data_IF_574229686979
#
_entry.id   IF_574229686979
#
_cell.length_a   1.000
_cell.length_b   1.000
_cell.length_c   1.000
_cell.angle_alpha   90.00
_cell.angle_beta   90.00
_cell.angle_gamma   90.00
#
_symmetry.space_group_name_H-M   'P 1'
#
loop_
_entity.id
_entity.type
_entity.pdbx_description
1 polymer ?
#
# COMPACT_ATOMS: atom_id res chain seq x y z
N UNK A 1 -19.72 11.10 -3.08
CA UNK A 1 -19.67 10.37 -1.37
C UNK A 1 -18.44 9.60 -1.81
N UNK A 2 -17.55 10.14 -0.60
CA UNK A 2 -15.78 9.82 -1.01
C UNK A 2 -16.08 8.74 0.40
N UNK A 3 -15.77 7.57 -0.57
CA UNK A 3 -15.41 6.04 0.18
C UNK A 3 -14.80 5.82 1.85
N UNK A 4 -15.37 5.26 2.52
CA UNK A 4 -15.03 5.58 3.72
C UNK A 4 -13.28 4.80 4.21
N UNK A 5 -12.00 5.43 3.97
CA UNK A 5 -11.13 4.49 4.04
C UNK A 5 -10.75 3.37 6.07
N UNK A 6 -10.40 2.66 5.20
CA UNK A 6 -10.37 1.64 6.50
C UNK A 6 -8.72 1.72 7.21
N UNK A 7 -7.94 1.86 6.60
CA UNK A 7 -6.48 2.38 6.86
C UNK A 7 -5.84 3.58 6.87
N UNK A 8 -5.53 4.62 7.78
CA UNK A 8 -4.87 5.83 7.80
C UNK A 8 -4.76 6.53 6.43
N UNK A 9 -5.08 7.95 5.94
CA UNK A 9 -5.03 8.35 5.03
C UNK A 9 -3.33 8.44 4.53
N UNK A 10 -2.74 9.08 5.42
CA UNK A 10 -1.36 9.08 4.79
C UNK A 10 -0.85 7.86 4.99
N UNK A 11 -1.17 6.91 5.26
CA UNK A 11 -0.48 5.84 4.55
C UNK A 11 -1.34 5.66 3.26
N UNK A 12 -2.61 5.49 3.11
CA UNK A 12 -3.06 4.60 1.50
C UNK A 12 -2.48 5.86 0.45
N UNK A 13 -2.68 7.58 1.19
CA UNK A 13 -2.66 8.26 0.11
C UNK A 13 -1.29 9.19 0.76
N UNK A 14 -0.14 9.20 1.03
CA UNK A 14 0.79 9.40 1.46
C UNK A 14 1.16 10.69 0.42
N UNK A 15 1.87 12.18 1.26
CA UNK A 15 2.57 12.98 0.62
C UNK A 15 3.93 13.03 0.99
N UNK A 16 4.47 13.16 -0.45
CA UNK A 16 6.04 12.94 -0.68
C UNK A 16 7.00 14.15 0.37
N UNK A 17 7.92 14.44 0.55
CA UNK A 17 8.79 15.11 0.33
C UNK A 17 9.52 16.23 -0.81
N UNK A 18 9.91 17.04 -0.43
CA UNK A 18 10.34 17.37 -1.60
C UNK A 18 11.78 16.63 -2.30
N UNK A 19 12.28 16.11 -1.40
CA UNK A 19 13.70 15.44 -1.97
C UNK A 19 12.89 14.28 -3.16
N UNK A 20 11.98 13.39 -3.06
CA UNK A 20 11.20 12.47 -3.77
C UNK A 20 10.21 13.03 -4.41
N UNK A 21 9.76 13.75 -4.08
CA UNK A 21 9.12 15.03 -5.65
C UNK A 21 10.47 14.93 -6.53
N UNK A 22 11.30 15.63 -6.84
CA UNK A 22 12.25 15.95 -6.93
C UNK A 22 12.79 14.70 -8.14
N UNK A 23 13.22 13.71 -7.41
CA UNK A 23 13.85 12.34 -7.70
C UNK A 23 12.20 11.46 -8.79
N UNK A 24 11.51 11.71 -8.69
CA UNK A 24 10.08 11.39 -9.62
C UNK A 24 10.44 12.61 -11.01
N UNK A 25 10.69 13.69 -10.43
CA UNK A 25 10.37 14.77 -11.22
C UNK A 25 12.15 14.63 -12.38
N UNK A 26 12.96 14.19 -11.99
CA UNK A 26 14.05 14.06 -13.01
C UNK A 26 13.52 12.60 -13.93
N UNK A 27 12.70 11.75 -13.65
CA UNK A 27 12.63 10.78 -14.28
C UNK A 27 11.29 10.61 -15.01
N UNK A 28 10.42 12.27 -14.71
CA UNK A 28 8.87 12.52 -15.67
C UNK A 28 9.36 13.97 -15.78
N UNK A 29 8.03 14.36 -16.71
CA UNK A 29 7.98 15.98 -17.26
C UNK A 29 6.38 16.44 -16.49
N UNK A 30 6.99 17.48 -16.61
CA UNK A 30 5.52 18.48 -15.47
C UNK A 30 5.08 18.84 -16.83
N UNK A 31 4.00 18.83 -16.71
CA UNK A 31 2.56 19.02 -17.42
C UNK A 31 1.87 19.76 -16.77
N UNK A 32 1.14 20.70 -17.57
CA UNK A 32 -0.58 21.29 -16.88
C UNK A 32 -1.59 21.12 -17.35
N UNK A 33 -2.12 20.81 -16.20
CA UNK A 33 -3.39 20.11 -16.34
C UNK A 33 -4.90 21.19 -16.24
N UNK A 34 -5.59 20.72 -17.65
CA UNK A 34 -7.16 21.94 -16.69
C UNK A 34 -8.41 21.65 -16.20
N UNK A 35 -8.69 22.04 -15.61
CA UNK A 35 -10.66 21.58 -15.21
C UNK A 35 -11.36 20.94 -15.73
N UNK A 36 -11.56 19.61 -14.94
CA UNK A 36 -12.15 18.25 -16.18
C UNK A 36 -11.39 17.33 -17.41
N UNK A 37 -9.85 17.81 -17.22
CA UNK A 37 -9.17 17.04 -17.68
C UNK A 37 -9.25 15.47 -17.03
N UNK A 38 -9.43 14.83 -17.74
CA UNK A 38 -9.27 13.16 -18.03
C UNK A 38 -7.23 13.27 -18.27
N UNK A 39 -7.17 12.56 -17.01
CA UNK A 39 -5.40 12.32 -17.17
C UNK A 39 -5.43 10.63 -17.83
N UNK A 40 -6.27 10.15 -16.97
CA UNK A 40 -6.28 8.68 -17.08
C UNK A 40 -7.87 8.02 -17.17
N UNK A 41 -8.23 7.29 -17.97
CA UNK A 41 -9.84 6.38 -18.33
C UNK A 41 -9.04 5.07 -17.48
N UNK A 42 -10.71 4.27 -17.49
CA UNK A 42 -10.79 3.11 -16.76
C UNK A 42 -10.31 2.49 -17.68
N UNK A 43 -9.21 1.38 -17.35
CA UNK A 43 -8.79 -0.20 -18.20
C UNK A 43 -7.58 0.39 -18.64
N UNK A 44 -7.38 1.96 -18.97
CA UNK A 44 -5.73 2.23 -19.40
C UNK A 44 -5.03 1.72 -19.26
N UNK A 45 -4.16 0.88 -20.48
CA UNK A 45 -2.70 -0.17 -19.85
C UNK A 45 -1.62 1.10 -20.23
N UNK A 46 -0.40 0.72 -19.30
CA UNK A 46 0.97 1.42 -18.96
C UNK A 46 0.81 2.66 -19.08
N UNK A 47 -0.28 2.51 -18.26
CA UNK A 47 -1.06 4.77 -17.74
C UNK A 47 0.53 4.82 -16.83
N UNK A 48 1.23 6.18 -17.27
CA UNK A 48 1.78 6.86 -16.59
C UNK A 48 1.34 7.01 -14.69
N UNK A 49 2.66 7.58 -14.16
CA UNK A 49 2.34 7.91 -12.56
C UNK A 49 2.11 9.21 -12.97
N UNK A 50 1.01 9.57 -11.98
CA UNK A 50 1.11 11.30 -11.34
C UNK A 50 1.31 11.68 -10.29
N UNK A 51 2.70 12.61 -10.04
CA UNK A 51 2.64 13.48 -8.80
C UNK A 51 1.62 14.46 -9.14
N UNK A 52 1.53 14.99 -8.05
CA UNK A 52 0.43 16.40 -8.12
C UNK A 52 1.11 17.29 -7.79
N UNK A 53 1.87 18.39 -8.18
CA UNK A 53 2.28 19.48 -7.85
C UNK A 53 1.74 20.78 -7.62
N UNK A 54 0.33 21.14 -8.02
CA UNK A 54 -0.45 22.10 -8.08
C UNK A 54 -2.00 21.57 -8.37
N UNK A 55 -2.74 21.76 -7.79
CA UNK A 55 -4.14 21.78 -7.77
C UNK A 55 -4.59 20.08 -6.94
N UNK A 56 -5.99 20.07 -8.03
CA UNK A 56 -6.58 18.69 -7.13
C UNK A 56 -6.56 17.43 -8.69
N UNK A 57 -6.56 16.33 -7.78
CA UNK A 57 -7.23 15.26 -8.80
C UNK A 57 -7.90 13.97 -8.29
N UNK A 58 -8.94 14.20 -8.80
CA UNK A 58 -10.07 12.99 -8.18
C UNK A 58 -9.77 11.81 -8.94
N UNK A 59 -10.13 10.67 -7.92
CA UNK A 59 -9.72 9.06 -7.89
C UNK A 59 -11.29 8.33 -8.11
N UNK A 60 -11.74 8.43 -9.82
CA UNK A 60 -13.29 7.95 -9.85
C UNK A 60 -13.14 6.71 -9.73
N UNK A 61 -14.22 5.70 -9.59
CA UNK A 61 -14.57 4.51 -9.93
C UNK A 61 -16.27 4.98 -10.16
N UNK A 62 -16.13 4.00 -11.64
CA UNK A 62 -17.58 4.06 -12.35
C UNK A 62 -18.39 2.92 -11.47
N UNK A 63 -19.91 2.74 -11.13
CA UNK A 63 -20.18 1.87 -10.39
C UNK A 63 -21.58 1.54 -11.31
N UNK A 64 -22.56 0.69 -11.10
CA UNK A 64 -23.69 0.74 -11.37
C UNK A 64 -24.49 1.83 -10.90
N UNK A 65 -24.44 2.73 -10.25
CA UNK A 65 -25.47 3.96 -9.49
C UNK A 65 -24.76 5.12 -10.14
N UNK A 66 -23.81 5.00 -10.95
CA UNK A 66 -22.84 6.03 -11.47
C UNK A 66 -21.03 6.25 -11.42
N UNK A 67 -21.01 7.61 -11.04
CA UNK A 67 -19.61 7.93 -11.36
C UNK A 67 -19.69 7.78 -9.23
N UNK A 68 -18.35 7.21 -8.94
CA UNK A 68 -18.24 7.45 -7.41
C UNK A 68 -16.97 8.21 -6.80
N UNK A 69 -16.25 9.25 -6.51
CA UNK A 69 -15.16 9.71 -6.17
C UNK A 69 -14.77 9.24 -5.00
N UNK A 70 -13.48 8.21 -4.82
CA UNK A 70 -12.73 7.39 -3.70
C UNK A 70 -11.93 8.39 -3.33
N UNK A 71 -11.26 8.63 -3.51
CA UNK A 71 -10.75 10.28 -2.92
C UNK A 71 -9.95 11.09 -4.34
N UNK A 72 -9.78 12.52 -3.06
CA UNK A 72 -9.48 13.55 -3.83
C UNK A 72 -7.59 13.69 -3.64
N UNK A 73 -6.79 13.73 -4.99
CA UNK A 73 -5.04 14.04 -4.37
C UNK A 73 -4.99 15.82 -4.51
N UNK A 74 -4.42 15.72 -3.70
CA UNK A 74 -3.32 17.64 -3.84
C UNK A 74 -1.73 17.51 -4.22
N UNK A 75 -1.45 18.06 -3.71
CA UNK A 75 0.21 18.49 -3.62
C UNK A 75 0.84 17.62 -3.09
N UNK A 76 1.95 16.64 -3.62
CA UNK A 76 2.78 15.73 -3.27
C UNK A 76 2.34 14.54 -3.08
N UNK A 77 0.91 14.50 -3.15
CA UNK A 77 0.57 13.18 -3.31
C UNK A 77 0.41 12.33 -4.95
N UNK A 78 0.81 11.34 -4.95
CA UNK A 78 0.65 10.56 -6.26
C UNK A 78 -0.44 9.44 -6.74
N UNK A 79 -0.76 8.77 -7.59
CA UNK A 79 -1.39 8.44 -8.49
C UNK A 79 -1.37 6.97 -8.14
N UNK A 80 -2.11 5.84 -8.59
CA UNK A 80 -1.69 4.63 -9.66
C UNK A 80 -2.01 3.50 -8.21
N UNK A 81 -1.96 2.12 -8.32
CA UNK A 81 -2.47 1.18 -7.37
C UNK A 81 -1.29 0.02 -8.12
N UNK A 82 -1.61 -1.11 -7.39
CA UNK A 82 -0.87 -2.81 -8.36
C UNK A 82 -0.76 -2.70 -9.76
N UNK A 83 -2.13 -2.31 -10.28
CA UNK A 83 -1.63 -2.50 -11.65
C UNK A 83 -1.54 -1.29 -12.37
N UNK A 84 -0.68 -0.37 -11.74
CA UNK A 84 0.29 0.66 -12.34
C UNK A 84 1.56 0.41 -12.89
N UNK A 85 2.18 -0.70 -12.22
CA UNK A 85 3.37 -1.60 -12.12
C UNK A 85 3.39 -2.72 -12.89
N UNK A 86 2.35 -3.57 -12.99
CA UNK A 86 1.93 -4.25 -14.00
C UNK A 86 1.73 -3.90 -15.10
N UNK A 87 1.33 -2.76 -15.59
CA UNK A 87 0.65 -1.93 -16.48
C UNK A 87 -0.37 -2.01 -17.50
N UNK A 88 -1.21 -3.45 -16.38
CA UNK A 88 -2.50 -3.38 -16.85
C UNK A 88 -3.59 -2.57 -16.43
N UNK A 89 -4.88 -2.56 -16.73
CA UNK A 89 -5.95 -1.05 -16.62
C UNK A 89 -6.40 -0.99 -15.39
N UNK A 90 -6.19 -0.10 -14.64
CA UNK A 90 -6.64 0.15 -13.49
C UNK A 90 -8.23 0.24 -13.06
N UNK A 91 -8.56 0.46 -12.27
CA UNK A 91 -10.04 0.49 -11.90
C UNK A 91 -10.67 1.90 -12.02
N UNK A 92 -9.78 2.89 -11.84
CA UNK A 92 -9.74 4.08 -11.20
C UNK A 92 -9.81 4.81 -12.50
N UNK A 93 -10.37 6.00 -13.06
CA UNK A 93 -10.29 6.92 -13.42
C UNK A 93 -9.82 8.47 -12.69
N UNK A 94 -8.97 9.38 -13.28
CA UNK A 94 -8.08 9.77 -12.76
C UNK A 94 -8.82 11.10 -13.67
N UNK A 95 -9.25 12.66 -12.52
CA UNK A 95 -9.87 13.70 -13.44
C UNK A 95 -9.39 14.59 -12.89
N UNK A 96 -8.75 15.94 -13.37
CA UNK A 96 -8.73 16.97 -12.69
C UNK A 96 -9.49 18.27 -12.22
N UNK A 97 -9.66 18.73 -11.23
CA UNK A 97 -10.83 19.08 -10.28
C UNK A 97 -10.85 20.55 -10.55
N UNK A 98 -9.48 21.04 -10.92
CA UNK A 98 -9.37 22.51 -11.22
C UNK A 98 -7.78 22.69 -11.93
N UNK A 99 -7.74 23.93 -12.47
CA UNK A 99 -6.61 23.84 -13.35
C UNK A 99 -5.28 24.00 -12.53
N UNK A 100 -4.02 22.80 -12.84
CA UNK A 100 -2.98 22.98 -11.89
C UNK A 100 -1.63 22.44 -12.96
N UNK A 101 -0.89 21.46 -12.21
CA UNK A 101 0.28 20.87 -12.85
C UNK A 101 0.72 19.28 -11.93
N UNK A 102 1.04 18.52 -12.84
CA UNK A 102 1.46 17.20 -12.30
C UNK A 102 3.00 16.90 -13.33
N UNK A 103 3.62 16.10 -12.36
CA UNK A 103 4.70 15.70 -13.08
C UNK A 103 4.01 13.97 -13.37
N UNK A 104 4.32 13.71 -14.59
CA UNK A 104 3.94 12.49 -15.37
C UNK A 104 5.27 11.64 -15.66
N UNK A 105 4.94 10.87 -14.99
CA UNK A 105 6.32 9.66 -14.61
C UNK A 105 5.96 8.47 -15.77
N UNK A 106 6.29 8.21 -16.91
CA UNK A 106 6.28 6.95 -17.39
C UNK A 106 6.58 5.84 -16.82
N UNK A 107 5.73 4.93 -17.30
CA UNK A 107 5.85 3.31 -16.34
C UNK A 107 6.95 2.64 -16.64
N UNK A 108 8.02 2.82 -18.13
CA UNK A 108 9.57 2.41 -17.38
C UNK A 108 9.84 3.28 -16.60
N UNK A 109 10.26 4.02 -16.74
CA UNK A 109 10.96 5.65 -15.73
C UNK A 109 10.50 5.12 -14.54
N UNK A 110 9.67 5.09 -14.14
CA UNK A 110 9.13 4.22 -12.62
C UNK A 110 9.26 3.24 -12.34
N UNK A 111 9.23 2.16 -13.33
CA UNK A 111 10.25 0.60 -13.01
C UNK A 111 11.26 0.75 -12.53
N UNK A 112 12.02 1.59 -13.57
CA UNK A 112 13.65 2.05 -12.94
C UNK A 112 13.93 3.03 -11.41
N UNK A 113 13.13 3.84 -11.77
CA UNK A 113 12.99 4.47 -10.03
C UNK A 113 12.88 3.46 -9.06
N UNK A 114 11.62 2.48 -9.22
CA UNK A 114 11.26 1.83 -7.85
C UNK A 114 12.55 0.31 -7.67
N UNK A 115 13.50 0.22 -8.76
CA UNK A 115 14.42 -0.88 -9.19
C UNK A 115 15.69 -0.35 -8.85
N UNK A 116 15.88 1.34 -7.82
CA UNK A 116 17.24 1.88 -7.54
C UNK A 116 17.17 2.30 -6.50
N UNK A 117 16.34 2.48 -5.97
CA UNK A 117 15.06 3.78 -4.60
C UNK A 117 14.70 3.06 -4.32
N UNK A 118 15.28 2.60 -2.97
CA UNK A 118 14.62 1.87 -1.48
C UNK A 118 13.81 2.53 -0.80
N UNK A 119 14.07 3.43 -0.47
CA UNK A 119 12.46 4.48 0.12
C UNK A 119 11.97 4.76 -0.94
N UNK A 120 11.56 4.98 -1.94
CA UNK A 120 10.84 5.36 -2.81
C UNK A 120 9.88 3.96 -3.15
N UNK A 121 10.57 3.13 -3.14
CA UNK A 121 10.25 1.26 -3.57
C UNK A 121 9.20 1.18 -2.28
N UNK A 122 9.54 1.70 -1.04
CA UNK A 122 8.82 0.52 -0.07
C UNK A 122 7.50 1.50 -0.23
N UNK A 123 7.97 2.96 0.16
CA UNK A 123 6.14 3.82 -0.16
C UNK A 123 6.09 3.59 -1.17
N UNK A 124 6.03 3.79 -2.40
CA UNK A 124 4.97 2.91 -3.58
C UNK A 124 4.52 1.59 -3.25
N UNK A 125 4.80 0.85 -2.88
CA UNK A 125 4.71 -0.57 -2.33
C UNK A 125 4.12 -0.57 -1.52
N UNK A 126 3.94 -0.09 -0.40
CA UNK A 126 2.56 0.48 0.68
C UNK A 126 1.89 0.91 0.04
N UNK A 127 1.67 2.06 -0.43
CA UNK A 127 0.54 2.58 -0.77
C UNK A 127 -0.47 1.90 -2.05
N UNK A 128 0.43 1.52 -2.76
CA UNK A 128 -0.12 0.62 -3.96
C UNK A 128 -0.90 -0.75 -3.23
N UNK A 129 -0.69 -1.54 -2.49
CA UNK A 129 -1.37 -2.60 -1.76
C UNK A 129 -1.92 -1.92 -0.76
N UNK A 130 -2.11 -1.05 -0.05
CA UNK A 130 -3.38 -0.22 0.39
C UNK A 130 -4.52 0.19 -0.46
N UNK A 131 -3.73 1.24 -1.63
CA UNK A 131 -5.08 1.29 -2.27
C UNK A 131 -5.82 0.30 -2.90
N UNK A 132 -5.22 -1.02 -3.20
CA UNK A 132 -5.77 -2.03 -3.93
C UNK A 132 -6.95 -2.59 -2.89
N UNK A 133 -6.36 -2.58 -1.60
CA UNK A 133 -7.10 -3.40 -0.46
C UNK A 133 -8.13 -2.25 -0.14
N UNK A 134 -7.97 -0.99 -0.20
CA UNK A 134 -9.15 -0.08 -0.10
C UNK A 134 -10.24 -0.33 -1.22
N UNK A 135 -10.02 -0.65 -2.64
CA UNK A 135 -10.92 -0.94 -3.70
C UNK A 135 -10.98 -2.33 -3.62
N UNK A 136 -11.07 -3.46 -2.89
CA UNK A 136 -12.01 -4.57 -2.61
C UNK A 136 -12.90 -4.55 -1.03
N UNK A 137 -13.86 -5.29 -1.07
CA UNK A 137 -14.68 -4.79 -0.35
C UNK A 137 -14.52 -5.84 1.06
N UNK A 138 -13.47 -6.81 0.95
CA UNK A 138 -13.66 -8.08 1.98
C UNK A 138 -12.48 -7.76 3.52
N UNK A 139 -12.17 -6.52 3.38
CA UNK A 139 -10.96 -6.03 4.22
C UNK A 139 -11.09 -5.89 5.66
N UNK A 140 -10.95 -6.69 6.12
CA UNK A 140 -10.85 -6.51 8.19
C UNK A 140 -9.18 -6.83 8.55
N UNK A 141 -8.93 -5.31 8.98
CA UNK A 141 -7.59 -5.02 10.62
C UNK A 141 -6.48 -4.42 9.62
N UNK A 142 -5.75 -3.71 10.20
CA UNK A 142 -4.16 -3.18 10.03
C UNK A 142 -3.35 -3.56 9.38
N UNK A 143 -3.16 -5.40 9.37
CA UNK A 143 -2.30 -6.31 8.67
C UNK A 143 -2.49 -6.70 7.37
N UNK A 144 -1.27 -6.73 6.65
CA UNK A 144 -2.00 -6.84 5.41
C UNK A 144 -0.43 -8.55 5.13
N UNK A 145 -1.18 -9.66 4.33
CA UNK A 145 0.28 -10.66 4.32
C UNK A 145 -0.38 -10.80 2.76
N UNK A 146 0.99 -10.63 2.01
CA UNK A 146 1.15 -10.82 0.51
C UNK A 146 1.95 -12.51 0.91
N UNK A 147 0.99 -13.57 0.29
CA UNK A 147 2.26 -15.03 0.41
C UNK A 147 1.39 -15.87 -0.86
N UNK A 148 2.35 -17.20 -1.26
CA UNK A 148 1.19 -18.18 -1.48
C UNK A 148 0.97 -18.70 -0.48
N UNK A 149 -0.57 -19.44 -1.00
CA UNK A 149 -1.03 -20.58 0.49
C UNK A 149 -0.58 -21.76 0.35
N UNK A 150 0.58 -22.05 -0.34
CA UNK A 150 1.52 -23.56 -0.55
C UNK A 150 2.90 -22.89 0.19
N UNK A 151 3.07 -21.92 0.69
CA UNK A 151 4.40 -21.78 1.30
C UNK A 151 3.88 -21.88 2.89
N UNK A 152 5.23 -22.60 3.59
CA UNK A 152 5.28 -22.68 5.11
C UNK A 152 5.44 -21.31 5.65
N UNK A 153 6.06 -21.21 4.96
CA UNK A 153 6.84 -19.45 5.74
C UNK A 153 5.20 -18.55 5.83
N UNK A 154 4.36 -18.46 4.64
CA UNK A 154 3.15 -17.73 4.41
C UNK A 154 2.04 -18.68 5.76
N UNK A 155 2.03 -19.32 5.89
CA UNK A 155 1.32 -20.42 6.64
C UNK A 155 1.56 -20.39 8.45
N UNK A 156 3.06 -19.97 8.64
CA UNK A 156 3.31 -19.65 9.97
C UNK A 156 3.21 -18.22 9.69
N UNK A 157 3.42 -17.47 9.25
CA UNK A 157 2.83 -15.73 9.64
C UNK A 157 1.52 -15.88 9.89
N UNK A 158 0.60 -16.42 8.98
CA UNK A 158 -1.19 -16.28 9.26
C UNK A 158 -1.13 -17.18 10.17
N UNK A 159 -1.09 -18.22 10.11
CA UNK A 159 -1.40 -18.83 11.90
C UNK A 159 -0.90 -18.19 13.40
N UNK A 160 0.20 -17.56 13.19
CA UNK A 160 0.58 -16.31 14.22
C UNK A 160 0.01 -15.54 14.31
N UNK A 161 -0.69 -14.98 13.22
CA UNK A 161 -1.46 -13.80 13.46
C UNK A 161 -2.93 -14.39 13.92
N UNK A 162 -3.79 -15.38 13.60
CA UNK A 162 -4.66 -16.00 14.14
C UNK A 162 -5.09 -16.54 15.12
N UNK A 163 -3.74 -17.05 15.99
CA UNK A 163 -3.55 -17.10 17.34
C UNK A 163 -3.43 -15.98 18.27
N UNK A 164 -2.68 -15.04 17.63
CA UNK A 164 -3.02 -13.83 18.64
C UNK A 164 -4.02 -12.41 18.29
N UNK A 165 -5.19 -13.64 17.48
CA UNK A 165 -6.16 -12.50 17.21
C UNK A 165 -6.26 -11.11 16.55
N UNK A 166 -5.29 -11.61 15.29
CA UNK A 166 -4.84 -10.15 14.72
C UNK A 166 -5.78 -10.21 13.54
N UNK A 167 -6.57 -9.41 13.42
CA UNK A 167 -7.62 -9.30 12.19
C UNK A 167 -6.43 -8.87 10.97
N UNK A 168 -6.43 -9.49 9.86
CA UNK A 168 -5.51 -9.41 9.00
C UNK A 168 -6.22 -9.66 6.70
N UNK A 169 -5.71 -8.78 6.25
CA UNK A 169 -6.01 -9.38 5.04
C UNK A 169 -4.98 -10.03 4.30
N UNK A 170 -5.57 -10.91 3.68
CA UNK A 170 -4.91 -11.73 2.83
C UNK A 170 -4.84 -11.78 1.61
N UNK A 171 -3.49 -11.33 0.81
CA UNK A 171 -3.44 -11.52 -0.93
C UNK A 171 -3.00 -12.80 -1.05
N UNK A 172 -3.46 -14.04 -1.84
CA UNK A 172 -2.89 -15.04 -1.95
C UNK A 172 -1.93 -14.54 -3.59
N UNK A 173 -1.13 -15.12 -3.32
CA UNK A 173 -0.31 -14.53 -4.82
C UNK A 173 -0.17 -15.65 -6.01
N UNK A 174 -1.04 -16.74 -6.05
CA UNK A 174 -0.79 -17.89 -6.72
C UNK A 174 -2.50 -17.35 -7.47
N UNK A 175 -3.27 -16.36 -6.87
CA UNK A 175 -4.74 -16.36 -7.14
C UNK A 175 -4.54 -14.42 -7.79
N UNK A 176 -3.99 -13.87 -7.32
CA UNK A 176 -3.95 -12.51 -7.50
C UNK A 176 -2.29 -12.27 -8.58
N UNK A 177 -2.84 -12.09 -9.90
CA UNK A 177 -1.36 -12.08 -10.91
C UNK A 177 -1.32 -10.42 -10.59
N UNK A 178 -1.89 -9.58 -10.21
CA UNK A 178 -1.37 -8.29 -10.04
C UNK A 178 -0.56 -8.39 -9.24
N UNK A 179 -0.79 -9.01 -7.77
CA UNK A 179 -0.06 -9.31 -6.32
C UNK A 179 1.23 -9.94 -6.95
N UNK A 180 1.54 -11.09 -7.56
CA UNK A 180 2.64 -11.69 -7.60
C UNK A 180 3.92 -10.41 -8.65
N UNK A 181 2.70 -10.32 -9.92
CA UNK A 181 3.34 -9.04 -10.55
C UNK A 181 4.61 -8.06 -10.01
N UNK A 182 3.33 -7.36 -9.10
CA UNK A 182 4.14 -6.55 -8.17
C UNK A 182 5.27 -6.57 -7.81
N UNK A 183 5.35 -7.99 -6.94
CA UNK A 183 6.08 -8.38 -5.98
C UNK A 183 7.64 -8.60 -7.04
N UNK A 184 7.34 -9.01 -7.99
CA UNK A 184 8.55 -9.24 -9.43
C UNK A 184 9.25 -7.69 -9.25
N UNK A 185 8.21 -6.88 -10.00
CA UNK A 185 9.15 -5.41 -10.11
C UNK A 185 9.57 -4.64 -9.18
N UNK A 186 9.11 -5.00 -7.91
CA UNK A 186 9.47 -4.59 -6.52
C UNK A 186 10.76 -5.29 -5.90
N UNK A 187 11.36 -6.64 -7.17
CA UNK A 187 12.37 -7.51 -7.01
C UNK A 187 12.41 -8.08 -5.43
N UNK A 188 11.16 -8.31 -4.65
CA UNK A 188 11.06 -9.24 -3.99
C UNK A 188 11.18 -10.52 -3.85
N UNK A 189 12.00 -11.34 -3.81
CA UNK A 189 12.92 -12.37 -4.10
C UNK A 189 11.56 -14.05 -3.24
N UNK A 190 11.23 -14.84 -3.72
CA UNK A 190 10.87 -16.07 -3.20
C UNK A 190 11.10 -16.13 -1.71
N UNK A 191 12.03 -15.91 -1.27
CA UNK A 191 13.11 -16.25 0.39
C UNK A 191 12.50 -14.96 0.95
N UNK A 192 12.04 -13.84 0.43
CA UNK A 192 11.07 -12.69 0.90
C UNK A 192 10.09 -12.70 0.64
N UNK A 193 9.25 -13.44 0.59
CA UNK A 193 8.20 -13.81 0.68
C UNK A 193 7.50 -15.03 2.00
N UNK A 194 6.55 -14.70 2.64
CA UNK A 194 5.32 -13.50 2.70
C UNK A 194 6.45 -12.46 2.88
N UNK A 195 5.08 -11.07 2.54
CA UNK A 195 5.50 -9.70 2.55
C UNK A 195 4.53 -9.36 3.80
N UNK A 196 4.82 -9.05 4.87
CA UNK A 196 3.73 -8.47 5.34
C UNK A 196 3.97 -7.06 6.42
N UNK A 197 2.29 -5.49 5.66
CA UNK A 197 2.58 -4.74 6.18
C UNK A 197 1.81 -4.88 7.03
N UNK A 198 2.68 -4.08 8.11
CA UNK A 198 1.88 -3.59 9.56
C UNK A 198 1.77 -2.14 9.68
N UNK A 199 0.36 -2.16 10.28
CA UNK A 199 -0.85 -0.81 10.84
C UNK A 199 -0.42 0.14 9.27
N UNK A 200 -0.53 -0.05 7.98
CA UNK A 200 0.37 0.20 7.18
C UNK A 200 1.18 1.51 7.11
N UNK A 201 2.27 1.14 7.72
CA UNK A 201 3.25 1.97 7.94
C UNK A 201 5.30 1.13 7.25
N UNK A 202 4.93 -0.11 8.45
CA UNK A 202 6.21 -1.16 7.76
C UNK A 202 5.85 -1.99 6.53
N UNK A 203 6.55 -2.10 6.11
CA UNK A 203 7.00 -3.26 4.73
C UNK A 203 7.90 -4.15 5.34
N UNK A 204 7.46 -5.47 5.85
CA UNK A 204 8.26 -6.69 6.06
C UNK A 204 8.35 -7.93 5.47
N UNK A 205 9.86 -8.34 4.72
CA UNK A 205 9.99 -9.06 4.05
C UNK A 205 10.33 -10.55 4.87
N UNK A 206 9.33 -11.37 4.65
CA UNK A 206 9.74 -13.05 5.26
C UNK A 206 10.40 -12.56 7.00
N UNK A 207 9.43 -12.21 7.50
CA UNK A 207 9.78 -11.66 8.78
C UNK A 207 9.44 -12.70 10.02
N UNK A 208 10.06 -13.03 11.14
CA UNK A 208 9.75 -13.72 12.13
C UNK A 208 8.74 -13.24 12.94
N UNK A 209 8.41 -14.53 13.60
CA UNK A 209 6.79 -13.85 14.61
C UNK A 209 7.75 -12.89 15.43
N UNK A 210 8.58 -13.27 16.45
CA UNK A 210 9.50 -11.59 16.51
C UNK A 210 9.47 -10.55 15.96
N UNK A 211 9.95 -10.29 14.79
CA UNK A 211 9.66 -9.23 14.33
C UNK A 211 8.06 -8.69 13.89
N UNK A 212 7.21 -10.00 13.61
CA UNK A 212 6.07 -9.08 13.53
C UNK A 212 5.17 -8.73 15.05
N UNK A 213 5.87 -9.30 16.32
CA UNK A 213 5.10 -9.03 17.19
C UNK A 213 5.74 -7.61 17.73
N UNK A 214 6.87 -7.02 17.66
CA UNK A 214 6.82 -6.32 17.79
C UNK A 214 6.44 -4.87 16.52
N UNK A 215 6.21 -5.42 15.92
CA UNK A 215 5.84 -4.02 14.70
C UNK A 215 4.10 -4.22 15.24
N UNK A 216 3.95 -4.94 15.77
CA UNK A 216 2.37 -4.59 15.96
C UNK A 216 1.73 -4.93 17.70
N UNK A 217 3.08 -4.31 18.31
CA UNK A 217 2.89 -4.12 19.33
C UNK A 217 2.84 -5.32 20.65
N UNK A 218 2.95 -6.44 20.31
CA UNK A 218 2.05 -7.42 20.69
C UNK A 218 3.14 -7.80 22.04
N UNK A 219 4.87 -8.10 21.98
CA UNK A 219 5.76 -7.43 22.93
C UNK A 219 5.82 -6.23 23.99
N UNK A 220 4.87 -6.09 24.91
CA UNK A 220 4.83 -5.27 25.80
C UNK A 220 6.70 -5.12 26.44
N UNK A 221 7.39 -4.12 26.27
CA UNK A 221 8.49 -3.43 26.65
C UNK A 221 8.42 -4.25 28.55
N UNK A 222 9.38 -5.09 29.37
CA UNK A 222 9.50 -5.73 30.00
C UNK A 222 10.30 -4.77 30.83
N UNK A 223 9.65 -3.88 32.18
CA UNK A 223 10.96 -2.97 32.57
C UNK A 223 12.19 -3.54 33.43
N UNK A 224 13.19 -3.91 33.20
CA UNK A 224 14.19 -4.84 34.10
C UNK A 224 14.35 -4.10 35.26
N UNK A 225 13.99 -3.40 36.05
CA UNK A 225 13.91 -2.65 37.19
C UNK A 225 13.18 -3.39 37.54
N UNK A 226 12.13 -4.00 36.99
CA UNK A 226 10.44 -4.64 37.84
C UNK A 226 10.41 -6.27 37.50
N UNK A 227 11.03 -6.72 38.84
CA UNK A 227 11.20 -8.09 39.57
C UNK A 227 9.43 -8.59 39.44
N UNK A 228 9.47 -9.79 39.10
CA UNK A 228 8.34 -10.15 38.47
C UNK A 228 8.11 -11.78 38.95
N UNK A 229 7.31 -11.46 39.67
CA UNK A 229 6.92 -12.92 40.34
C UNK A 229 6.56 -14.36 39.44
N UNK A 230 5.97 -13.54 38.27
CA UNK A 230 5.27 -14.76 37.51
C UNK A 230 5.60 -14.47 36.42
N UNK A 231 5.75 -14.78 35.32
CA UNK A 231 5.44 -14.81 33.95
C UNK A 231 5.12 -15.41 33.29
N UNK A 232 3.61 -15.34 32.21
CA UNK A 232 3.09 -16.38 31.65
C UNK A 232 3.17 -15.92 30.30
N UNK A 233 3.87 -16.71 29.53
CA UNK A 233 4.23 -16.59 28.13
C UNK A 233 3.19 -17.59 27.69
N UNK A 234 2.61 -16.76 26.21
CA UNK A 234 1.47 -17.53 25.33
C UNK A 234 0.13 -17.48 26.02
N UNK A 235 -0.01 -16.53 26.77
CA UNK A 235 -1.86 -16.30 26.70
C UNK A 235 -2.09 -15.13 25.99
N UNK A 236 -3.58 -15.61 25.69
CA UNK A 236 -4.24 -14.93 24.23
C UNK A 236 -4.37 -13.88 25.45
N UNK A 237 -4.12 -12.53 24.76
CA UNK A 237 -4.67 -11.02 25.85
C UNK A 237 -6.15 -11.14 26.02
N UNK A 238 -6.63 -11.55 27.49
CA UNK A 238 -7.71 -11.14 28.09
C UNK A 238 -7.56 -9.51 28.84
N UNK A 239 -7.86 -8.99 28.22
CA UNK A 239 -8.31 -7.70 28.83
C UNK A 239 -8.50 -7.63 29.86
N UNK A 240 -7.37 -7.65 31.13
CA UNK A 240 -7.98 -7.23 32.64
C UNK A 240 -8.05 -6.08 32.70
N UNK A 241 -9.43 -5.66 32.60
CA UNK A 241 -9.80 -4.26 33.57
C UNK A 241 -9.88 -4.79 35.01
N UNK A 242 -8.99 -4.59 35.55
CA UNK A 242 -9.20 -4.32 37.32
C UNK A 242 -10.04 -3.90 38.05
#
# INVERSE_FOLDING_TARGET
>A
MVIVLRHPEEQVFPKLDDRQVARLEARGRRRRVERGEVLRETGVQDAPLFVITAGHVELVRASSEGEQVVFVLGPRQFTGEMTTLSGRGGLIRLRATEAGEVIEVPRRDLMALVQTDGELSDILMRAFILRRIELFEQHLGDVVVLGSQHSAETLRVRDFLTRNRQPHAYMDLDDDAAAQEMLDRFHVGVDEVPVVICRGQSVLRNPTNERIAGCLGLNAPLDEATVHDLVIVGAPRKVWTC
#
